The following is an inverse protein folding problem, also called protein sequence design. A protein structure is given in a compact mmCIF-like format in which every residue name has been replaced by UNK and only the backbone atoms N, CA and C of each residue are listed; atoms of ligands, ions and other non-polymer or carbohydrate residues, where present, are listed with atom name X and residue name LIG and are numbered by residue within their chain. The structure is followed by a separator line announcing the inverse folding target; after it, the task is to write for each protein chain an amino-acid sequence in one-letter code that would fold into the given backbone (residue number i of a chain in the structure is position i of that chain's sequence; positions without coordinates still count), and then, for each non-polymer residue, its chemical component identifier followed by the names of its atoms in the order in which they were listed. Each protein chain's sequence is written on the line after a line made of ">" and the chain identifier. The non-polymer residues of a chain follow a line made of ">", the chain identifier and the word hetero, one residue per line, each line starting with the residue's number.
data_IF_579469941926
#
_entry.id   IF_579469941926
#
_cell.length_a   1.000
_cell.length_b   1.000
_cell.length_c   1.000
_cell.angle_alpha   90.00
_cell.angle_beta   90.00
_cell.angle_gamma   90.00
#
_symmetry.space_group_name_H-M   'P 1'
#
loop_
_entity.id
_entity.type
_entity.pdbx_description
1 polymer ?
#
# COMPACT_ATOMS: atom_id res chain seq x y z
N UNK A 1 -10.08 20.41 12.80
CA UNK A 1 -10.91 19.25 11.86
C UNK A 1 -11.58 18.39 12.89
N UNK A 2 -12.22 17.47 13.10
CA UNK A 2 -13.26 16.71 13.87
C UNK A 2 -13.60 15.95 13.19
N UNK A 3 -12.95 14.51 13.53
CA UNK A 3 -12.57 13.37 12.26
C UNK A 3 -14.66 12.77 12.78
N UNK A 4 -14.91 12.92 11.84
CA UNK A 4 -16.24 11.74 11.36
C UNK A 4 -15.66 10.45 11.57
N UNK A 5 -16.18 9.42 12.74
CA UNK A 5 -16.55 8.11 12.59
C UNK A 5 -17.11 7.48 11.73
N UNK A 6 -16.41 6.55 10.53
CA UNK A 6 -17.22 5.88 9.76
C UNK A 6 -17.66 4.69 10.46
N UNK A 7 -19.34 4.70 10.67
CA UNK A 7 -19.78 3.75 11.44
C UNK A 7 -19.92 2.47 10.71
N UNK A 8 -19.65 2.14 9.19
CA UNK A 8 -18.75 0.98 8.80
C UNK A 8 -17.97 0.54 9.01
N UNK A 9 -16.55 0.26 9.71
CA UNK A 9 -15.59 -0.17 10.25
C UNK A 9 -15.25 0.03 11.60
N UNK A 10 -15.17 -1.12 12.34
CA UNK A 10 -14.52 -1.27 13.41
C UNK A 10 -12.58 -1.16 13.59
N UNK A 11 -12.46 -0.33 14.88
CA UNK A 11 -11.04 0.54 14.62
C UNK A 11 -10.20 -0.88 15.66
N UNK A 12 -8.78 -1.16 15.51
CA UNK A 12 -8.39 -2.52 15.93
C UNK A 12 -8.22 -2.02 17.21
N UNK A 13 -7.75 -0.80 18.07
CA UNK A 13 -8.34 -0.93 19.61
C UNK A 13 -9.24 -1.17 20.37
N UNK A 14 -10.62 -1.43 19.27
CA UNK A 14 -12.13 -1.65 19.80
C UNK A 14 -11.95 -2.97 20.10
N UNK A 15 -11.53 -3.50 18.94
CA UNK A 15 -11.33 -5.56 19.04
C UNK A 15 -10.22 -6.08 19.93
N UNK A 16 -9.37 -4.88 20.19
CA UNK A 16 -8.32 -5.26 21.27
C UNK A 16 -9.10 -5.03 22.30
N UNK A 17 -10.09 -4.47 22.77
CA UNK A 17 -10.57 -4.44 24.03
C UNK A 17 -11.94 -5.57 24.13
N UNK A 18 -13.00 -5.87 23.27
CA UNK A 18 -13.54 -6.58 22.81
C UNK A 18 -12.83 -8.35 23.30
N UNK A 19 -11.56 -8.66 22.76
CA UNK A 19 -10.88 -9.62 22.34
C UNK A 19 -10.95 -10.02 24.10
N UNK A 20 -9.63 -8.84 24.45
CA UNK A 20 -9.56 -9.18 26.09
C UNK A 20 -10.84 -9.27 27.23
N UNK A 21 -11.74 -8.50 27.21
CA UNK A 21 -13.12 -8.79 27.90
C UNK A 21 -13.41 -10.03 27.33
N UNK A 22 -13.46 -10.82 26.08
CA UNK A 22 -14.03 -12.11 26.44
C UNK A 22 -13.11 -13.16 26.55
N UNK A 23 -11.66 -12.90 26.83
CA UNK A 23 -10.58 -13.81 26.82
C UNK A 23 -9.44 -13.12 27.45
N UNK A 24 -9.49 -12.79 28.91
CA UNK A 24 -8.84 -11.95 29.75
C UNK A 24 -7.52 -12.68 30.31
N UNK A 25 -7.08 -14.01 29.64
CA UNK A 25 -6.23 -14.75 30.04
C UNK A 25 -5.69 -14.91 28.53
N UNK A 26 -6.58 -14.10 28.00
CA UNK A 26 -5.93 -14.32 26.32
C UNK A 26 -4.82 -13.36 25.56
N UNK A 27 -3.88 -13.26 25.02
CA UNK A 27 -2.74 -12.70 24.21
C UNK A 27 -2.61 -12.80 22.76
N UNK A 28 -2.09 -11.61 22.24
CA UNK A 28 -1.75 -11.30 21.02
C UNK A 28 -0.29 -11.46 20.66
N UNK A 29 0.56 -12.36 19.71
CA UNK A 29 1.84 -12.71 19.84
C UNK A 29 2.24 -12.71 18.79
N UNK A 30 3.17 -12.74 18.59
CA UNK A 30 3.63 -12.80 16.85
C UNK A 30 3.92 -14.48 16.74
N UNK A 31 3.67 -15.39 15.49
CA UNK A 31 3.40 -16.68 15.12
C UNK A 31 4.87 -17.16 15.79
N UNK A 32 6.14 -16.69 15.36
CA UNK A 32 7.26 -16.78 16.02
C UNK A 32 8.07 -15.60 16.63
N UNK A 33 8.26 -15.55 17.66
CA UNK A 33 9.14 -14.69 18.59
C UNK A 33 9.90 -14.27 18.27
N UNK A 34 10.75 -15.76 17.85
CA UNK A 34 12.47 -14.99 17.62
C UNK A 34 12.65 -14.71 15.84
N UNK A 35 11.60 -14.04 15.07
CA UNK A 35 11.30 -13.90 13.84
C UNK A 35 10.27 -12.96 14.50
N UNK A 36 9.59 -12.04 14.19
CA UNK A 36 8.44 -11.65 14.55
C UNK A 36 7.58 -10.91 13.18
N UNK A 37 9.04 -10.87 12.26
CA UNK A 37 8.08 -10.21 11.63
C UNK A 37 9.52 -11.03 10.06
N UNK A 38 9.31 -10.80 8.66
CA UNK A 38 10.21 -11.25 7.58
C UNK A 38 9.71 -9.63 6.67
N UNK A 39 11.33 -9.63 6.05
CA UNK A 39 11.53 -8.65 5.14
C UNK A 39 11.75 -9.69 3.91
N UNK A 40 10.77 -9.22 3.03
CA UNK A 40 10.82 -10.29 1.19
C UNK A 40 11.05 -9.18 0.52
N UNK A 41 11.03 -9.78 -0.66
CA UNK A 41 10.81 -9.20 -2.36
C UNK A 41 9.71 -9.84 -3.10
N UNK A 42 8.98 -9.23 -3.22
CA UNK A 42 8.23 -9.97 -4.00
C UNK A 42 7.74 -9.26 -5.44
N UNK A 43 8.47 -9.46 -6.87
CA UNK A 43 7.88 -8.96 -7.90
C UNK A 43 8.25 -7.41 -7.97
N UNK A 44 9.65 -7.35 -7.40
CA UNK A 44 10.70 -6.17 -7.14
C UNK A 44 10.42 -4.84 -5.96
N UNK A 45 9.00 -5.33 -5.63
CA UNK A 45 8.74 -4.61 -4.25
C UNK A 45 9.32 -5.47 -2.98
N UNK A 46 9.77 -4.74 -2.24
CA UNK A 46 10.21 -4.79 -0.90
C UNK A 46 8.96 -5.32 0.14
N UNK A 47 8.78 -6.10 0.77
CA UNK A 47 7.49 -6.14 1.76
C UNK A 47 7.92 -6.43 3.44
N UNK A 48 6.69 -6.31 4.25
CA UNK A 48 7.44 -6.47 5.51
C UNK A 48 6.16 -7.64 5.72
N UNK A 49 6.54 -8.95 6.14
CA UNK A 49 5.07 -9.46 6.75
C UNK A 49 5.52 -10.01 7.60
N UNK A 50 3.93 -9.91 8.27
CA UNK A 50 3.96 -9.99 9.18
C UNK A 50 2.79 -11.19 9.98
N UNK A 51 3.46 -12.13 10.72
CA UNK A 51 2.07 -13.07 11.15
C UNK A 51 1.74 -13.14 12.83
N UNK A 52 0.73 -13.16 13.29
CA UNK A 52 0.56 -13.38 14.60
C UNK A 52 -0.49 -14.11 14.87
N UNK A 53 -0.33 -14.57 16.40
CA UNK A 53 -1.32 -15.31 16.97
C UNK A 53 -2.08 -14.75 17.91
N UNK A 54 -3.54 -15.15 18.21
CA UNK A 54 -4.43 -14.69 19.19
C UNK A 54 -5.18 -15.99 19.72
N UNK A 55 -4.53 -16.34 20.81
CA UNK A 55 -4.79 -17.13 21.84
C UNK A 55 -5.76 -16.83 22.59
N UNK A 56 -6.87 -17.43 22.95
CA UNK A 56 -7.94 -17.60 23.82
C UNK A 56 -7.44 -17.63 25.34
N UNK A 57 -6.62 -18.57 25.51
CA UNK A 57 -6.05 -18.95 26.79
C UNK A 57 -4.81 -19.02 26.39
N UNK A 58 -3.59 -19.47 27.79
CA UNK A 58 -2.25 -19.88 27.90
C UNK A 58 -1.88 -21.12 26.91
N UNK A 59 -2.82 -21.93 26.93
CA UNK A 59 -3.08 -23.45 27.03
C UNK A 59 -3.63 -23.61 25.42
N UNK A 60 -3.89 -22.83 24.53
CA UNK A 60 -4.72 -22.67 23.37
C UNK A 60 -4.20 -23.69 22.30
N UNK A 61 -4.34 -24.54 22.14
CA UNK A 61 -3.81 -25.48 20.93
C UNK A 61 -4.16 -24.77 19.25
N UNK A 62 -4.96 -23.59 19.03
CA UNK A 62 -5.49 -23.75 18.13
C UNK A 62 -6.27 -22.08 18.18
N UNK A 63 -4.55 -20.96 18.36
CA UNK A 63 -4.71 -20.08 18.11
C UNK A 63 -5.50 -19.67 16.54
N UNK A 64 -6.21 -18.19 16.80
CA UNK A 64 -6.44 -17.70 15.01
C UNK A 64 -5.32 -17.00 15.03
N UNK A 65 -5.36 -17.09 13.89
CA UNK A 65 -3.51 -16.84 12.98
C UNK A 65 -4.11 -15.51 12.05
N UNK A 66 -3.64 -14.65 12.15
CA UNK A 66 -3.39 -13.15 11.41
C UNK A 66 -2.21 -13.28 10.71
N UNK A 67 -2.26 -12.75 9.20
CA UNK A 67 -0.92 -12.62 8.37
C UNK A 67 -1.52 -10.78 7.48
N UNK A 68 -0.39 -10.10 7.80
CA UNK A 68 -0.62 -8.93 7.19
C UNK A 68 0.85 -8.42 6.46
N UNK A 69 0.49 -7.99 5.05
CA UNK A 69 2.08 -7.32 4.17
C UNK A 69 1.66 -5.63 4.28
N UNK A 70 2.89 -5.12 4.22
CA UNK A 70 2.98 -3.66 4.27
C UNK A 70 4.23 -3.54 3.06
N UNK A 71 4.08 -2.68 2.08
CA UNK A 71 5.25 -2.19 1.37
C UNK A 71 6.01 -1.41 1.64
N UNK A 72 7.45 -1.79 2.05
CA UNK A 72 8.43 -0.88 2.11
C UNK A 72 9.09 -0.18 0.41
N UNK A 73 10.03 1.02 0.91
CA UNK A 73 9.10 1.96 1.95
C UNK A 73 7.43 2.24 1.72
N UNK A 74 7.07 2.50 3.08
CA UNK A 74 5.72 2.97 2.77
C UNK A 74 4.93 4.45 2.06
N UNK A 75 3.97 4.09 1.42
CA UNK A 75 3.55 4.93 0.18
C UNK A 75 3.31 6.49 0.57
N UNK A 76 2.79 6.51 1.51
CA UNK A 76 1.71 7.18 2.14
C UNK A 76 2.71 8.05 3.44
N UNK A 77 2.43 9.99 3.62
CA UNK A 77 2.99 9.61 4.99
C UNK A 77 2.85 9.38 6.46
N UNK A 78 1.68 8.16 6.31
CA UNK A 78 0.79 7.50 7.54
C UNK A 78 1.51 5.97 7.37
N UNK A 79 1.90 5.80 6.69
CA UNK A 79 2.87 4.57 6.17
C UNK A 79 3.92 4.84 6.16
N UNK A 80 4.76 5.59 5.76
CA UNK A 80 6.27 5.45 5.81
C UNK A 80 7.05 5.62 7.31
N UNK A 81 7.58 4.92 7.25
CA UNK A 81 8.58 5.03 8.63
C UNK A 81 7.83 3.87 10.16
N UNK A 82 6.68 3.57 9.46
CA UNK A 82 5.68 2.67 10.32
C UNK A 82 5.22 1.71 9.91
N UNK A 83 5.92 1.10 8.51
CA UNK A 83 5.47 -0.24 8.20
C UNK A 83 5.51 -1.30 8.93
N UNK A 84 6.53 -1.62 9.81
CA UNK A 84 6.20 -2.53 10.81
C UNK A 84 4.88 -2.55 11.50
N UNK A 85 5.02 -1.43 11.96
CA UNK A 85 3.81 -1.62 13.47
C UNK A 85 2.42 -1.52 12.29
N UNK A 86 2.40 -1.13 11.47
CA UNK A 86 0.98 -0.96 10.47
C UNK A 86 0.84 -2.56 10.00
N UNK A 87 2.07 -3.43 9.76
CA UNK A 87 1.66 -4.86 9.26
C UNK A 87 1.16 -5.79 11.16
N UNK A 88 2.25 -5.22 11.63
CA UNK A 88 1.64 -6.27 13.01
C UNK A 88 -0.04 -6.12 13.46
N UNK A 89 -0.05 -4.45 13.64
CA UNK A 89 -1.84 -4.05 13.84
C UNK A 89 -2.68 -4.39 13.48
N UNK A 90 -2.77 -4.82 11.64
CA UNK A 90 -3.32 -5.28 10.87
C UNK A 90 -3.45 -6.78 10.93
N UNK A 91 -1.91 -7.70 11.11
CA UNK A 91 -2.04 -8.92 10.98
C UNK A 91 -2.86 -9.27 12.80
N UNK A 92 -2.95 -8.17 14.16
CA UNK A 92 -3.84 -8.35 15.13
C UNK A 92 -5.14 -8.44 14.85
N UNK A 93 -5.37 -7.54 13.86
CA UNK A 93 -6.60 -7.60 13.67
C UNK A 93 -7.48 -8.76 13.16
N UNK A 94 -6.93 -9.70 12.27
CA UNK A 94 -6.82 -10.58 11.48
C UNK A 94 -6.80 -11.93 12.32
N UNK A 95 -5.82 -11.96 13.24
CA UNK A 95 -5.75 -13.16 13.94
C UNK A 95 -7.03 -12.97 15.25
N UNK A 96 -7.76 -12.03 15.42
CA UNK A 96 -8.85 -11.70 16.44
C UNK A 96 -9.86 -12.07 15.72
N UNK A 97 -10.01 -11.53 14.86
CA UNK A 97 -11.13 -12.44 13.95
C UNK A 97 -11.14 -13.94 13.71
N UNK A 98 -9.82 -14.39 12.87
CA UNK A 98 -9.86 -15.84 12.84
C UNK A 98 -10.16 -16.71 14.21
N UNK A 99 -9.71 -15.72 15.28
CA UNK A 99 -10.20 -16.95 16.49
C UNK A 99 -11.57 -16.60 16.84
N UNK A 100 -12.38 -16.09 16.08
CA UNK A 100 -13.88 -16.35 16.51
C UNK A 100 -14.27 -15.29 17.37
N UNK A 101 -13.33 -14.29 17.75
CA UNK A 101 -13.27 -13.46 19.09
C UNK A 101 -14.08 -12.32 19.09
N UNK A 102 -14.00 -11.53 18.11
CA UNK A 102 -14.26 -10.60 17.89
C UNK A 102 -15.59 -10.43 16.46
N UNK A 103 -16.40 -9.40 16.27
CA UNK A 103 -17.53 -8.96 15.45
C UNK A 103 -17.18 -8.78 14.14
N UNK A 104 -17.58 -9.58 13.25
CA UNK A 104 -17.21 -9.21 12.02
C UNK A 104 -18.30 -8.69 10.49
N UNK A 105 -19.44 -7.66 11.48
CA UNK A 105 -20.63 -7.53 10.71
C UNK A 105 -20.32 -6.25 10.51
N UNK A 106 -19.05 -5.53 10.96
CA UNK A 106 -18.48 -4.29 10.25
C UNK A 106 -17.25 -4.30 9.35
N UNK A 107 -17.25 -5.28 8.96
CA UNK A 107 -16.10 -5.71 7.79
C UNK A 107 -15.18 -6.10 8.61
N UNK A 108 -13.94 -7.16 7.90
CA UNK A 108 -12.69 -7.95 8.64
C UNK A 108 -11.89 -6.84 8.36
N UNK A 109 -11.70 -6.16 7.50
CA UNK A 109 -10.77 -4.98 7.23
C UNK A 109 -10.90 -3.43 8.58
N UNK A 110 -9.78 -3.12 9.48
CA UNK A 110 -10.01 -2.16 10.21
C UNK A 110 -10.53 -1.07 9.30
N UNK A 111 -10.96 -0.07 10.03
CA UNK A 111 -11.15 1.61 9.50
C UNK A 111 -9.63 2.27 9.20
N UNK A 112 -8.10 1.80 10.00
CA UNK A 112 -7.03 2.61 9.43
C UNK A 112 -6.14 1.80 8.27
N UNK A 113 -6.76 0.24 8.45
CA UNK A 113 -6.60 -0.52 6.72
C UNK A 113 -6.99 0.18 5.69
N UNK A 114 -8.59 0.54 5.74
CA UNK A 114 -8.87 0.65 4.58
C UNK A 114 -8.21 2.22 4.45
N UNK A 115 -8.42 3.49 5.18
CA UNK A 115 -8.59 4.72 5.09
C UNK A 115 -6.92 4.79 4.51
N UNK A 116 -5.88 3.82 4.89
CA UNK A 116 -4.31 4.01 4.65
C UNK A 116 -4.16 3.37 2.72
N UNK A 117 -5.14 2.38 2.60
CA UNK A 117 -5.27 2.16 1.45
C UNK A 117 -5.87 3.22 0.80
N UNK A 118 -7.04 3.38 1.07
CA UNK A 118 -7.84 4.93 -0.04
C UNK A 118 -6.32 5.65 -0.57
N UNK A 119 -5.84 6.30 0.76
CA UNK A 119 -4.34 7.31 0.63
C UNK A 119 -3.48 6.60 -0.04
N UNK A 120 -3.18 5.95 -0.13
CA UNK A 120 -2.10 5.05 -0.62
C UNK A 120 -2.49 5.25 -2.58
N UNK A 121 -3.71 4.45 -2.82
CA UNK A 121 -4.35 4.68 -4.40
C UNK A 121 -4.18 6.46 -4.79
N UNK A 122 -4.49 7.60 -3.84
CA UNK A 122 -4.55 8.36 -4.08
C UNK A 122 -3.29 9.26 -4.35
N UNK A 123 -2.28 8.63 -3.42
CA UNK A 123 -0.96 8.83 -3.42
C UNK A 123 -0.02 8.36 -5.33
N UNK A 124 -0.74 7.34 -5.46
CA UNK A 124 -0.65 6.53 -6.53
C UNK A 124 -1.24 7.47 -8.20
N UNK A 125 -2.35 7.92 -8.07
CA UNK A 125 -3.11 8.33 -8.67
C UNK A 125 -2.33 10.09 -9.01
N UNK A 126 -2.04 10.57 -7.74
CA UNK A 126 -1.47 11.97 -7.96
C UNK A 126 0.10 11.56 -8.54
N UNK A 127 0.51 11.04 -8.43
CA UNK A 127 2.28 10.52 -8.87
C UNK A 127 2.08 10.41 -10.37
N UNK A 128 1.02 9.70 -11.12
CA UNK A 128 0.72 9.05 -12.46
C UNK A 128 0.17 10.50 -13.12
N UNK A 129 -0.63 11.38 -12.53
CA UNK A 129 -1.18 12.92 -13.21
C UNK A 129 0.37 13.39 -13.23
N UNK A 130 0.85 14.17 -12.02
CA UNK A 130 2.24 14.63 -12.18
C UNK A 130 2.80 14.04 -13.06
N UNK A 131 3.28 12.84 -13.46
CA UNK A 131 4.25 12.30 -14.35
C UNK A 131 3.57 12.72 -15.83
N UNK A 132 2.57 12.24 -15.79
CA UNK A 132 1.53 12.96 -17.20
C UNK A 132 2.08 14.32 -17.39
N UNK A 133 1.82 15.36 -16.82
CA UNK A 133 1.77 16.87 -16.91
C UNK A 133 3.44 17.20 -17.13
N UNK A 134 4.34 16.26 -16.37
CA UNK A 134 5.94 16.35 -17.07
C UNK A 134 6.22 15.84 -18.57
N UNK A 135 5.57 14.80 -18.99
CA UNK A 135 5.36 14.55 -20.89
C UNK A 135 4.87 15.67 -21.54
N UNK A 136 3.44 16.20 -21.03
CA UNK A 136 2.65 17.13 -21.44
C UNK A 136 3.78 18.28 -21.86
N UNK A 137 4.68 18.99 -20.61
CA UNK A 137 5.27 20.18 -20.79
C UNK A 137 6.40 19.33 -21.40
N UNK A 138 7.49 18.49 -21.41
CA UNK A 138 8.62 18.13 -22.54
C UNK A 138 8.12 18.32 -23.72
N UNK A 139 6.84 17.67 -23.91
CA UNK A 139 6.28 17.90 -25.66
C UNK A 139 6.16 19.04 -25.86
N UNK A 140 5.36 20.34 -24.88
CA UNK A 140 5.32 21.51 -25.15
C UNK A 140 6.88 22.20 -25.87
N UNK A 141 7.83 21.42 -24.96
CA UNK A 141 9.38 22.25 -25.24
C UNK A 141 10.08 21.38 -26.71
N UNK A 142 9.95 20.65 -26.39
CA UNK A 142 10.45 19.01 -27.95
C UNK A 142 10.13 19.69 -29.41
N UNK A 143 9.05 20.67 -29.31
CA UNK A 143 8.58 20.91 -30.76
C UNK A 143 7.99 19.61 -31.90
N UNK A 144 8.26 18.89 -31.19
CA UNK A 144 7.80 17.23 -31.69
C UNK A 144 6.13 17.43 -32.07
N UNK A 145 5.43 16.74 -32.87
CA UNK A 145 4.31 17.04 -33.22
C UNK A 145 3.54 15.38 -33.03
N UNK A 146 2.52 15.31 -32.29
CA UNK A 146 1.84 14.39 -31.86
C UNK A 146 1.98 12.77 -32.40
N UNK A 147 2.18 12.53 -33.73
CA UNK A 147 2.80 11.55 -33.98
C UNK A 147 3.89 10.72 -33.86
N UNK A 148 4.62 11.90 -33.81
CA UNK A 148 6.61 11.44 -33.55
C UNK A 148 6.31 11.10 -31.37
N UNK A 149 5.29 11.86 -31.20
CA UNK A 149 5.57 11.70 -29.96
C UNK A 149 4.78 10.41 -29.17
N UNK A 150 3.52 10.17 -29.92
CA UNK A 150 3.11 8.60 -29.97
C UNK A 150 3.64 7.09 -30.47
N UNK A 151 4.97 7.46 -31.56
CA UNK A 151 6.06 6.83 -31.73
C UNK A 151 7.19 6.89 -30.96
N UNK A 152 7.23 7.40 -30.25
CA UNK A 152 8.32 7.36 -29.40
C UNK A 152 7.86 7.09 -27.79
N UNK A 153 6.57 6.68 -27.57
CA UNK A 153 5.72 6.12 -26.97
C UNK A 153 5.97 4.62 -27.01
N UNK A 154 5.58 4.49 -27.90
CA UNK A 154 5.23 2.98 -28.67
C UNK A 154 6.77 1.99 -28.78
N UNK A 155 7.91 3.10 -28.90
CA UNK A 155 9.29 2.46 -28.89
C UNK A 155 9.91 2.56 -27.10
N UNK A 156 9.39 3.18 -26.65
CA UNK A 156 9.22 3.30 -24.81
C UNK A 156 8.45 1.72 -24.15
N UNK A 157 8.02 1.10 -25.12
CA UNK A 157 7.18 0.06 -24.48
C UNK A 157 5.30 0.39 -23.98
N UNK A 158 5.30 1.80 -24.47
CA UNK A 158 3.77 1.96 -24.24
C UNK A 158 2.82 1.38 -25.43
N UNK A 159 1.77 2.18 -25.11
CA UNK A 159 0.27 2.08 -26.29
C UNK A 159 -0.44 2.93 -26.45
N UNK A 160 -0.92 3.47 -27.35
CA UNK A 160 -2.10 4.43 -27.36
C UNK A 160 -1.29 6.02 -27.08
N UNK A 161 -2.36 6.60 -26.65
CA UNK A 161 -1.72 8.39 -25.84
C UNK A 161 -1.00 8.50 -24.89
N UNK A 162 -0.13 8.90 -24.80
CA UNK A 162 0.80 8.71 -23.55
C UNK A 162 0.16 9.35 -22.34
N UNK A 163 -0.94 10.77 -22.62
CA UNK A 163 -1.41 11.70 -22.01
C UNK A 163 -3.01 10.75 -21.57
N UNK A 164 -3.12 9.70 -21.65
CA UNK A 164 -4.24 8.79 -21.12
C UNK A 164 -3.45 7.27 -20.80
N UNK A 165 -2.42 7.17 -20.76
CA UNK A 165 -1.79 5.96 -20.13
C UNK A 165 -1.70 6.05 -18.54
N UNK A 166 -1.93 4.97 -18.42
CA UNK A 166 -1.44 4.43 -16.88
C UNK A 166 -0.53 3.19 -16.95
N UNK A 167 0.55 3.36 -17.61
CA UNK A 167 1.49 2.60 -17.91
C UNK A 167 3.15 3.35 -17.14
N UNK A 168 3.30 3.53 -16.10
CA UNK A 168 4.02 4.57 -15.38
C UNK A 168 5.26 4.24 -15.93
N UNK A 169 5.87 3.46 -16.42
CA UNK A 169 7.25 3.05 -17.12
C UNK A 169 7.51 3.58 -17.70
N UNK A 170 6.53 2.97 -19.35
CA UNK A 170 6.64 3.48 -20.26
C UNK A 170 6.67 5.32 -20.35
N UNK A 171 5.63 6.14 -19.45
CA UNK A 171 5.70 7.02 -19.54
C UNK A 171 6.66 7.49 -18.93
N UNK A 172 7.58 6.97 -17.86
CA UNK A 172 9.26 7.46 -16.94
C UNK A 172 10.01 7.17 -18.14
N UNK A 173 10.19 6.37 -18.85
CA UNK A 173 10.98 6.14 -19.99
C UNK A 173 11.29 7.24 -21.27
N UNK A 174 9.54 7.26 -21.92
CA UNK A 174 9.50 8.65 -22.84
C UNK A 174 9.94 10.10 -22.16
N UNK A 175 9.53 10.47 -20.60
CA UNK A 175 10.22 11.78 -20.43
C UNK A 175 11.53 11.53 -20.44
N UNK A 176 12.52 10.65 -19.80
CA UNK A 176 13.72 10.95 -20.28
C UNK A 176 14.37 10.73 -21.30
N UNK A 177 13.84 9.77 -22.16
CA UNK A 177 13.93 10.25 -23.43
C UNK A 177 13.79 11.58 -23.96
N UNK A 178 13.01 12.11 -24.07
CA UNK A 178 12.53 13.82 -24.36
C UNK A 178 13.53 14.38 -24.31
N UNK A 179 13.47 14.35 -22.44
CA UNK A 179 14.77 15.06 -21.71
C UNK A 179 16.01 15.03 -22.20
N UNK A 180 16.76 13.74 -22.59
CA UNK A 180 17.67 13.57 -23.60
C UNK A 180 18.07 14.24 -24.67
N UNK A 181 16.76 14.10 -25.33
CA UNK A 181 17.14 15.20 -26.75
C UNK A 181 16.71 16.35 -27.36
N UNK A 182 16.06 16.97 -25.96
CA UNK A 182 16.03 18.50 -25.56
C UNK A 182 17.17 19.15 -25.15
N UNK A 183 18.72 18.37 -24.52
CA UNK A 183 20.00 18.71 -24.17
C UNK A 183 20.77 18.69 -25.28
N UNK A 184 20.88 17.85 -26.59
CA UNK A 184 21.64 17.57 -27.38
C UNK A 184 21.46 18.92 -28.60
N UNK A 185 20.77 19.83 -28.47
CA UNK A 185 20.14 20.71 -29.86
C UNK A 185 21.07 22.15 -28.87
N UNK A 186 22.49 21.98 -29.52
CA UNK A 186 23.24 23.49 -29.13
C UNK A 186 22.32 24.91 -29.84
N UNK A 187 22.25 25.72 -28.92
CA UNK A 187 22.24 27.01 -29.57
C UNK A 187 22.94 27.50 -30.70
#
# INVERSE_FOLDING_TARGET
>A
MGFEKNDEYVEVPERIVEFRTKYPEGSLQPVNPAEPYKVENIDGQTVITYAAAAYRTPHDPRPGIGVAQEPFPGRTPYTKGSEIQNAETSAWGRAMVAAMAVDTKRGIASAVEVRNRKAEQEAEAAALNELRGKVVEAFKASGMNPEELIALFVECGGAGKPTASNDTEALSKLLQEMTTRTAEVPA
#
